data_IF_011518406748
#
_entry.id   IF_011518406748
#
_cell.length_a   1.000
_cell.length_b   1.000
_cell.length_c   1.000
_cell.angle_alpha   90.00
_cell.angle_beta   90.00
_cell.angle_gamma   90.00
#
_symmetry.space_group_name_H-M   'P 1'
#
loop_
_entity.id
_entity.type
_entity.pdbx_description
1 polymer ?
#
# COMPACT_ATOMS: atom_id res chain seq x y z
N UNK A 1 8.22 -6.67 10.94
CA UNK A 1 9.87 -7.03 10.44
C UNK A 1 9.94 -6.43 8.99
N UNK A 2 10.86 -5.52 8.81
CA UNK A 2 10.63 -4.37 7.11
C UNK A 2 11.84 -5.56 6.10
N UNK A 3 11.51 -6.00 5.59
CA UNK A 3 12.55 -6.65 4.30
C UNK A 3 13.90 -5.60 4.01
N UNK A 4 14.69 -6.57 3.60
CA UNK A 4 15.84 -5.27 2.94
C UNK A 4 15.83 -4.97 1.65
N UNK A 5 16.15 -3.73 1.44
CA UNK A 5 15.90 -3.49 -0.08
C UNK A 5 16.27 -1.74 -0.72
N UNK A 6 16.16 -1.47 -1.89
CA UNK A 6 16.13 -0.29 -2.42
C UNK A 6 15.46 -0.04 -3.48
N UNK A 7 14.04 0.49 -3.67
CA UNK A 7 13.24 0.55 -5.01
C UNK A 7 13.12 2.30 -4.85
N UNK A 8 13.58 2.67 -6.46
CA UNK A 8 13.59 4.49 -7.14
C UNK A 8 13.12 4.57 -8.08
N UNK A 9 12.43 5.93 -8.27
CA UNK A 9 11.95 6.33 -9.16
C UNK A 9 10.81 5.44 -9.71
N UNK A 10 10.07 4.95 -8.91
CA UNK A 10 8.83 4.50 -8.72
C UNK A 10 7.46 5.61 -9.16
N UNK A 11 6.96 5.25 -10.34
CA UNK A 11 6.02 6.20 -10.90
C UNK A 11 4.99 6.61 -9.93
N UNK A 12 4.30 5.07 -9.41
CA UNK A 12 3.09 5.70 -8.68
C UNK A 12 3.14 5.26 -7.06
N UNK A 13 2.05 5.95 -6.50
CA UNK A 13 1.48 5.30 -5.34
C UNK A 13 0.14 5.59 -5.18
N UNK A 14 -0.15 3.81 -4.29
CA UNK A 14 -1.72 3.40 -4.72
C UNK A 14 -2.07 3.58 -3.09
N UNK A 15 -2.63 4.46 -2.44
CA UNK A 15 -3.18 4.29 -1.16
C UNK A 15 -4.47 3.19 -0.83
N UNK A 16 -5.01 3.00 -0.01
CA UNK A 16 -6.31 2.61 -0.03
C UNK A 16 -6.58 3.10 1.24
N UNK A 17 -7.31 4.54 1.47
CA UNK A 17 -8.07 5.25 2.07
C UNK A 17 -8.37 4.91 3.27
N UNK A 18 -8.13 5.00 4.92
CA UNK A 18 -8.34 4.12 5.84
C UNK A 18 -9.50 4.45 6.28
N UNK A 19 -9.94 6.01 6.13
CA UNK A 19 -11.57 6.36 7.07
C UNK A 19 -12.65 5.85 5.97
N UNK A 20 -12.45 5.26 4.63
CA UNK A 20 -13.45 4.60 3.98
C UNK A 20 -13.26 3.60 3.89
N UNK A 21 -12.34 2.77 4.06
CA UNK A 21 -11.97 1.40 4.50
C UNK A 21 -12.94 1.09 5.70
N UNK A 22 -12.41 1.80 6.82
CA UNK A 22 -13.36 1.33 7.52
C UNK A 22 -14.81 1.40 7.67
N UNK A 23 -15.52 2.20 6.58
CA UNK A 23 -17.01 2.63 7.00
C UNK A 23 -17.51 1.25 5.61
N UNK A 24 -16.47 0.50 4.57
CA UNK A 24 -16.74 -0.42 4.15
C UNK A 24 -17.76 -1.93 4.24
N UNK A 25 -18.55 -1.87 3.23
CA UNK A 25 -18.71 -3.15 3.81
C UNK A 25 -18.95 -4.51 2.77
N UNK A 26 -18.51 -3.37 1.32
CA UNK A 26 -17.85 -4.69 0.51
C UNK A 26 -16.60 -4.70 -0.11
N UNK A 27 -15.47 -4.81 1.32
CA UNK A 27 -14.21 -5.17 1.17
C UNK A 27 -13.25 -5.60 0.15
N UNK A 28 -14.24 -6.96 -0.87
CA UNK A 28 -13.68 -7.17 -2.09
C UNK A 28 -13.57 -6.54 -3.63
N UNK A 29 -14.55 -5.40 -3.30
CA UNK A 29 -14.38 -4.28 -4.30
C UNK A 29 -13.30 -3.03 -4.19
N UNK A 30 -12.84 -2.79 -2.78
CA UNK A 30 -11.34 -2.34 -2.78
C UNK A 30 -10.54 -2.91 -3.57
N UNK A 31 -10.39 -4.72 -2.90
CA UNK A 31 -9.30 -5.39 -3.93
C UNK A 31 -9.43 -5.31 -4.77
N UNK A 32 -10.90 -5.31 -5.97
CA UNK A 32 -11.02 -5.56 -7.27
C UNK A 32 -10.57 -4.09 -8.26
N UNK A 33 -10.87 -2.98 -7.21
CA UNK A 33 -10.10 -1.68 -7.95
C UNK A 33 -9.46 -1.84 -7.83
N UNK A 34 -8.20 -1.78 -6.88
CA UNK A 34 -6.73 -2.47 -6.41
C UNK A 34 -6.11 -3.01 -8.06
N UNK A 35 -7.12 -4.34 -8.51
CA UNK A 35 -6.79 -4.69 -9.38
C UNK A 35 -6.98 -3.92 -10.62
N UNK A 36 -7.79 -3.10 -10.82
CA UNK A 36 -8.00 -2.66 -11.78
C UNK A 36 -6.50 -1.34 -11.90
N UNK A 37 -6.18 -0.73 -10.70
CA UNK A 37 -4.83 -0.52 -10.99
C UNK A 37 -3.76 -0.75 -11.78
N UNK A 38 -3.77 -2.01 -10.79
CA UNK A 38 -2.55 -3.16 -10.87
C UNK A 38 -2.64 -3.53 -12.66
N UNK A 39 -3.77 -3.76 -13.10
CA UNK A 39 -4.01 -4.11 -14.54
C UNK A 39 -4.24 -2.79 -15.59
N UNK A 40 -3.78 -1.54 -15.09
CA UNK A 40 -3.71 -0.53 -16.19
C UNK A 40 -2.10 -0.30 -15.76
N UNK A 41 -1.41 -0.39 -14.93
CA UNK A 41 0.11 -0.32 -14.72
C UNK A 41 0.74 -1.21 -15.46
N UNK A 42 0.27 -1.78 -16.73
CA UNK A 42 1.36 -3.03 -17.16
C UNK A 42 2.21 -2.13 -17.99
N UNK A 43 3.35 -2.92 -17.37
CA UNK A 43 5.04 -2.34 -17.97
C UNK A 43 5.48 -0.87 -17.00
N UNK A 44 4.64 -0.95 -15.47
CA UNK A 44 5.30 0.18 -14.70
C UNK A 44 5.09 -0.29 -13.59
N UNK A 45 5.18 0.12 -12.68
CA UNK A 45 5.21 -0.04 -10.81
C UNK A 45 4.56 0.97 -9.95
N UNK A 46 3.90 0.45 -8.69
CA UNK A 46 4.00 1.27 -7.72
C UNK A 46 3.98 0.96 -6.18
N UNK A 47 3.91 1.43 -5.66
CA UNK A 47 3.48 1.27 -4.11
C UNK A 47 2.49 1.16 -3.17
N UNK A 48 2.21 0.09 -2.61
CA UNK A 48 0.89 -0.34 -2.35
C UNK A 48 0.92 0.36 -0.91
N UNK A 49 -0.08 1.30 -0.25
CA UNK A 49 0.04 1.67 1.26
C UNK A 49 -1.98 1.13 1.29
N UNK A 50 -1.95 0.23 2.53
CA UNK A 50 -3.22 -0.58 2.90
C UNK A 50 -3.74 -0.35 4.45
N UNK A 51 -4.45 -0.26 4.62
CA UNK A 51 -4.99 -0.04 5.86
C UNK A 51 -5.13 -1.52 6.42
N UNK A 52 -4.20 -1.95 8.06
CA UNK A 52 -4.51 -3.53 8.12
C UNK A 52 -3.23 -3.91 7.11
N UNK A 53 -3.81 -5.71 7.36
CA UNK A 53 -3.21 -6.71 6.84
C UNK A 53 -3.51 -6.79 5.29
N UNK A 54 -2.26 -6.59 3.93
CA UNK A 54 -2.81 -6.71 2.98
C UNK A 54 -2.58 -8.35 2.65
N UNK A 55 -4.00 -8.90 1.80
CA UNK A 55 -3.93 -9.83 1.39
C UNK A 55 -4.51 -11.17 2.58
N UNK A 56 -5.67 -10.17 3.51
CA UNK A 56 -6.40 -10.69 4.93
C UNK A 56 -7.46 -11.71 4.33
N UNK A 57 -7.63 -13.10 4.65
CA UNK A 57 -8.94 -13.56 4.30
C UNK A 57 -9.97 -12.82 5.35
N UNK A 58 -9.81 -12.19 6.40
CA UNK A 58 -10.44 -11.41 7.29
C UNK A 58 -10.93 -10.11 7.12
N UNK A 59 -11.68 -9.48 6.18
CA UNK A 59 -11.07 -7.63 5.52
C UNK A 59 -11.20 -7.25 7.17
N UNK A 60 -12.05 -7.64 8.23
CA UNK A 60 -12.12 -6.61 9.33
C UNK A 60 -10.26 -6.39 9.81
N UNK A 61 -9.33 -7.19 9.41
CA UNK A 61 -8.03 -6.94 9.56
C UNK A 61 -7.00 -6.09 8.90
N UNK A 62 -7.64 -6.18 7.41
CA UNK A 62 -6.64 -5.49 6.05
C UNK A 62 -7.75 -5.69 4.88
N UNK A 63 -7.06 -5.33 3.73
CA UNK A 63 -7.36 -5.18 2.74
C UNK A 63 -7.24 -6.70 2.00
N UNK A 64 -8.37 -7.32 1.60
CA UNK A 64 -8.45 -8.64 0.46
C UNK A 64 -7.89 -8.99 -0.06
N UNK A 65 -6.31 -8.14 -0.26
CA UNK A 65 -6.08 -8.58 -2.10
C UNK A 65 -6.09 -10.15 -2.57
N UNK A 66 -5.92 -10.52 -3.67
CA UNK A 66 -5.34 -11.61 -3.90
C UNK A 66 -4.15 -11.30 -4.51
N UNK A 67 -3.11 -12.00 -4.85
CA UNK A 67 -1.95 -11.86 -5.81
C UNK A 67 -1.91 -11.00 -6.75
N UNK A 68 -2.46 -11.90 -7.60
CA UNK A 68 -2.84 -11.47 -8.89
C UNK A 68 -3.04 -9.79 -8.91
N UNK A 69 -3.78 -9.11 -8.08
CA UNK A 69 -4.00 -7.68 -7.78
C UNK A 69 -3.14 -7.05 -7.81
N UNK A 70 -2.04 -7.61 -7.57
CA UNK A 70 -0.88 -6.78 -6.72
C UNK A 70 0.25 -6.86 -7.53
N UNK A 71 1.02 -7.54 -8.77
CA UNK A 71 1.94 -8.31 -9.35
C UNK A 71 2.52 -7.15 -10.06
N UNK A 72 2.49 -5.63 -9.60
CA UNK A 72 3.58 -4.66 -10.73
C UNK A 72 3.48 -3.91 -9.21
N UNK A 73 3.21 -4.45 -7.92
CA UNK A 73 3.50 -3.80 -6.77
C UNK A 73 5.27 -3.62 -6.24
N UNK A 74 5.82 -2.91 -5.92
CA UNK A 74 7.19 -2.74 -5.70
C UNK A 74 7.53 -2.83 -4.45
N UNK A 75 6.68 -2.32 -4.03
CA UNK A 75 6.87 -2.39 -1.70
C UNK A 75 4.70 -1.86 -1.31
N UNK A 76 5.05 -2.81 -0.46
CA UNK A 76 3.46 -2.71 0.35
C UNK A 76 3.96 -2.11 1.62
N UNK A 77 3.13 -1.50 2.36
CA UNK A 77 2.88 -0.67 3.04
C UNK A 77 1.92 -0.62 3.98
N UNK A 78 2.33 -1.50 4.93
CA UNK A 78 0.76 -2.18 5.71
C UNK A 78 0.51 -1.11 6.76
N UNK A 79 -0.48 -0.06 6.86
CA UNK A 79 -0.71 0.69 7.92
C UNK A 79 -1.35 0.61 9.13
N UNK A 80 -1.07 0.34 10.55
CA UNK A 80 -1.67 -0.10 11.51
C UNK A 80 -2.38 0.91 12.29
N UNK A 81 -3.83 1.09 12.28
CA UNK A 81 -4.10 2.08 13.05
C UNK A 81 -5.29 1.71 13.88
N UNK A 82 -4.60 1.62 15.46
CA UNK A 82 -5.13 1.06 16.45
C UNK A 82 -6.63 1.57 16.69
N UNK A 83 -6.75 3.02 16.78
CA UNK A 83 -8.03 3.20 17.07
C UNK A 83 -9.95 3.17 16.08
N UNK A 84 -8.94 2.00 14.78
CA UNK A 84 -10.22 1.87 13.38
C UNK A 84 -10.24 0.48 13.75
N UNK A 85 -9.78 -0.10 15.11
CA UNK A 85 -9.25 -1.64 15.51
C UNK A 85 -8.50 -2.56 14.31
N UNK A 86 -7.66 -2.21 13.45
CA UNK A 86 -6.90 -2.26 12.54
C UNK A 86 -5.55 -2.49 12.84
N UNK A 87 -5.38 -3.44 13.92
CA UNK A 87 -4.20 -3.78 14.63
C UNK A 87 -3.73 -4.81 13.52
N UNK A 88 -2.91 -5.20 12.75
CA UNK A 88 -2.52 -6.02 12.12
C UNK A 88 -1.60 -6.94 13.19
N UNK A 89 -1.84 -8.05 13.83
CA UNK A 89 -1.06 -9.05 13.44
C UNK A 89 -0.45 -9.44 12.71
N UNK A 90 0.89 -8.69 12.55
CA UNK A 90 1.89 -8.71 11.67
C UNK A 90 2.73 -10.35 11.44
N UNK A 91 1.72 -11.19 10.61
CA UNK A 91 2.59 -12.31 10.62
C UNK A 91 3.01 -11.97 9.20
N UNK A 92 4.15 -12.73 9.08
CA UNK A 92 4.73 -12.96 7.46
C UNK A 92 3.35 -13.18 6.85
N UNK A 93 2.79 -13.27 6.29
CA UNK A 93 1.64 -13.58 5.64
C UNK A 93 1.84 -15.10 4.55
N UNK A 94 1.29 -16.26 5.32
CA UNK A 94 1.78 -17.25 4.83
C UNK A 94 1.29 -17.45 3.52
N UNK A 95 0.25 -16.59 2.69
CA UNK A 95 -0.44 -16.99 1.66
C UNK A 95 -0.35 -16.65 0.33
N UNK A 96 1.06 -15.93 0.14
CA UNK A 96 2.18 -15.43 -0.14
C UNK A 96 2.98 -14.80 -0.23
N UNK A 97 3.91 -15.03 0.67
CA UNK A 97 4.71 -14.01 0.98
C UNK A 97 6.06 -14.73 0.23
N UNK A 98 6.36 -15.97 0.05
CA UNK A 98 7.31 -16.26 -1.09
C UNK A 98 6.72 -15.77 -2.62
N UNK A 99 5.81 -15.27 -2.68
CA UNK A 99 5.89 -14.68 -3.78
C UNK A 99 5.98 -13.56 -4.01
N UNK A 100 6.02 -12.74 -2.68
CA UNK A 100 6.77 -11.50 -2.64
C UNK A 100 8.10 -11.77 -3.09
N UNK A 101 8.20 -12.71 -1.96
CA UNK A 101 10.21 -12.97 -1.55
C UNK A 101 10.71 -12.98 -3.06
N UNK A 102 9.90 -13.73 -4.34
CA UNK A 102 10.11 -14.05 -5.54
C UNK A 102 10.60 -12.97 -6.20
N UNK A 103 8.94 -12.19 -6.12
CA UNK A 103 9.30 -11.15 -7.14
C UNK A 103 9.48 -9.75 -6.53
N UNK A 104 10.70 -9.51 -5.78
CA UNK A 104 11.18 -8.61 -4.51
C UNK A 104 10.94 -7.51 -4.91
N UNK A 105 9.04 -7.87 -4.18
CA UNK A 105 8.50 -6.76 -3.59
C UNK A 105 8.66 -6.35 -2.30
N UNK A 106 8.88 -4.98 -1.66
CA UNK A 106 9.46 -4.98 -0.12
C UNK A 106 8.10 -4.87 0.26
N UNK A 107 8.32 -5.41 1.81
CA UNK A 107 7.34 -5.08 3.04
C UNK A 107 7.67 -4.26 3.93
N UNK A 108 6.55 -3.13 4.37
CA UNK A 108 6.79 -2.49 4.98
C UNK A 108 5.97 -1.99 5.87
N UNK A 109 6.08 -3.06 7.35
CA UNK A 109 4.49 -2.19 8.18
C UNK A 109 4.90 -1.09 9.29
N UNK A 110 3.68 -0.05 8.96
CA UNK A 110 3.73 0.89 10.44
C UNK A 110 2.55 0.70 10.74
N UNK A 111 3.18 1.63 12.32
CA UNK A 111 2.18 1.68 13.02
C UNK A 111 1.83 2.97 13.41
N UNK A 112 0.87 3.44 13.19
CA UNK A 112 0.44 4.67 14.12
C UNK A 112 0.42 4.95 15.43
N UNK A 113 1.01 5.96 15.87
CA UNK A 113 1.11 6.24 17.36
C UNK A 113 2.24 5.39 17.82
N UNK A 114 2.91 4.57 17.19
CA UNK A 114 4.41 3.56 17.56
C UNK A 114 5.26 4.35 17.89
N UNK A 115 6.00 4.16 19.16
CA UNK A 115 7.34 5.22 19.05
C UNK A 115 7.97 4.83 17.83
N UNK A 116 8.66 6.06 16.92
CA UNK A 116 9.44 5.81 15.75
C UNK A 116 8.84 5.68 14.55
N UNK A 117 7.90 5.23 14.63
CA UNK A 117 6.58 4.89 12.85
C UNK A 117 6.15 6.36 13.36
N UNK A 118 5.99 6.58 11.79
CA UNK A 118 5.44 7.74 10.88
C UNK A 118 4.70 7.54 9.89
N UNK A 119 3.57 7.92 10.14
CA UNK A 119 2.41 7.80 8.73
C UNK A 119 2.00 9.48 8.40
N UNK A 120 2.44 10.10 7.64
CA UNK A 120 2.42 11.59 7.02
C UNK A 120 0.95 11.06 6.58
N UNK A 121 -0.30 11.57 7.25
CA UNK A 121 -1.61 11.28 6.76
C UNK A 121 -1.52 13.13 6.10
N UNK A 122 -1.12 14.09 6.56
CA UNK A 122 -1.09 15.36 5.79
C UNK A 122 -1.31 15.42 4.66
N UNK A 123 0.11 13.95 4.22
CA UNK A 123 0.65 14.50 2.90
C UNK A 123 -0.38 13.27 2.01
N UNK A 124 -1.04 12.50 2.62
CA UNK A 124 -2.11 11.55 1.82
C UNK A 124 -3.41 12.74 1.20
N UNK A 125 -4.04 13.40 2.22
CA UNK A 125 -5.19 14.61 2.69
C UNK A 125 -4.57 15.93 1.37
N UNK A 126 -3.32 16.10 1.04
CA UNK A 126 -2.97 17.39 0.85
C UNK A 126 -2.37 17.50 -0.98
N UNK A 127 -1.59 15.97 -0.93
CA UNK A 127 -1.06 15.84 -2.39
C UNK A 127 -1.93 15.95 -3.26
N UNK A 128 -2.33 16.35 -4.65
CA UNK A 128 -2.99 15.81 -5.34
C UNK A 128 -2.70 14.12 -5.84
N UNK A 129 -3.96 13.72 -6.50
CA UNK A 129 -4.71 12.21 -6.56
C UNK A 129 -5.48 12.19 -7.72
N UNK A 130 -5.27 10.89 -8.28
CA UNK A 130 -6.63 10.36 -9.29
C UNK A 130 -7.26 9.20 -8.45
N UNK A 131 -8.43 9.47 -8.41
CA UNK A 131 -9.24 8.41 -8.45
C UNK A 131 -9.64 7.22 -8.56
N UNK A 132 -9.12 6.12 -8.19
CA UNK A 132 -9.69 4.60 -8.77
C UNK A 132 -11.25 4.22 -8.77
N UNK A 133 -11.22 3.11 -9.45
CA UNK A 133 -12.61 2.51 -9.87
C UNK A 133 -13.39 2.34 -8.60
N UNK A 134 -12.74 2.96 -7.13
CA UNK A 134 -13.32 2.40 -6.20
C UNK A 134 -13.12 3.51 -5.37
N UNK A 135 -13.99 4.40 -4.77
CA UNK A 135 -13.59 5.63 -3.63
C UNK A 135 -12.85 5.77 -2.85
N UNK A 136 -12.27 4.59 -2.50
CA UNK A 136 -10.86 4.33 -1.27
C UNK A 136 -9.75 4.24 -1.70
N UNK A 137 -9.41 4.15 -3.02
CA UNK A 137 -8.55 4.19 -3.36
C UNK A 137 -8.13 5.71 -4.23
N UNK A 138 -6.70 6.04 -3.55
CA UNK A 138 -6.13 7.21 -4.10
C UNK A 138 -4.89 7.09 -4.70
N UNK A 139 -4.86 7.37 -5.72
CA UNK A 139 -3.53 7.32 -6.74
C UNK A 139 -2.55 8.50 -7.27
N UNK A 140 -0.94 8.63 -6.48
CA UNK A 140 -0.08 9.58 -6.69
C UNK A 140 0.91 9.52 -7.75
N UNK A 141 1.14 10.21 -8.92
CA UNK A 141 1.51 10.22 -10.05
C UNK A 141 2.96 10.50 -9.28
N UNK A 142 3.80 10.57 -9.82
CA UNK A 142 5.34 11.32 -9.22
C UNK A 142 6.40 10.15 -9.32
N UNK A 143 7.48 10.51 -8.24
CA UNK A 143 8.52 10.01 -8.28
C UNK A 143 8.90 9.57 -6.50
N UNK A 144 8.61 8.12 -6.34
CA UNK A 144 8.64 7.61 -5.25
C UNK A 144 10.05 6.49 -4.95
N UNK A 145 10.38 6.66 -3.81
CA UNK A 145 11.75 5.89 -3.14
C UNK A 145 11.47 5.33 -2.09
N UNK A 146 12.05 4.20 -1.91
CA UNK A 146 11.61 2.88 -0.84
C UNK A 146 13.47 2.84 -0.32
N UNK A 147 13.53 3.15 0.73
CA UNK A 147 14.88 2.59 1.45
C UNK A 147 14.22 1.58 2.80
N UNK A 148 14.80 0.35 2.97
CA UNK A 148 14.80 -0.37 3.86
C UNK A 148 16.06 -1.10 4.26
N UNK A 149 15.57 -1.45 5.79
CA UNK A 149 17.32 -1.86 6.13
C UNK A 149 16.37 -3.06 7.15
N UNK A 150 16.39 -4.39 6.78
CA UNK A 150 15.92 -5.35 7.30
C UNK A 150 16.54 -5.81 8.83
N UNK A 151 17.92 -5.64 8.64
CA UNK A 151 18.57 -6.01 10.06
C UNK A 151 18.49 -4.95 10.67
N UNK A 152 17.87 -3.44 10.66
CA UNK A 152 17.87 -2.74 11.69
C UNK A 152 15.99 -2.25 11.67
N UNK A 153 15.85 -2.88 10.95
CA UNK A 153 14.19 -3.08 11.12
C UNK A 153 13.74 -1.79 10.62
N UNK A 154 14.21 -0.81 10.08
CA UNK A 154 13.96 -0.05 9.56
C UNK A 154 13.50 0.33 7.87
N UNK A 155 12.40 1.45 7.72
CA UNK A 155 12.29 1.60 6.53
C UNK A 155 11.88 2.79 6.37
N UNK A 156 11.78 3.62 4.99
CA UNK A 156 11.03 5.22 4.49
C UNK A 156 10.59 4.58 2.94
N UNK A 157 9.35 5.41 3.03
CA UNK A 157 8.52 5.85 1.71
C UNK A 157 8.91 7.23 1.72
N UNK A 158 9.81 7.45 0.14
CA UNK A 158 9.88 8.90 0.37
C UNK A 158 9.05 9.74 -1.04
N UNK A 159 8.57 10.53 -1.01
CA UNK A 159 7.76 11.78 -2.26
C UNK A 159 9.03 11.83 -2.82
N UNK A 160 9.75 12.15 -3.67
CA UNK A 160 10.95 12.87 -4.62
C UNK A 160 10.03 13.73 -4.81
N UNK A 161 9.05 13.71 -5.76
CA UNK A 161 8.18 14.04 -6.90
C UNK A 161 6.73 13.68 -6.38
N UNK A 162 5.85 14.94 -6.99
CA UNK A 162 4.55 14.81 -6.93
C UNK A 162 4.24 15.30 -8.13
N UNK A 163 3.34 14.63 -8.91
CA UNK A 163 3.22 15.29 -10.01
C UNK A 163 1.34 15.19 -10.45
N UNK A 164 0.88 16.37 -11.20
CA UNK A 164 -0.41 16.49 -11.24
C UNK A 164 -1.41 14.57 -11.53
N UNK A 165 -2.43 14.45 -11.00
CA UNK A 165 -2.91 13.31 -11.08
C UNK A 165 -3.34 12.81 -12.96
N UNK A 166 -3.29 11.74 -13.48
CA UNK A 166 -3.32 11.10 -14.34
C UNK A 166 -5.11 10.55 -14.73
N UNK A 167 -5.54 11.01 -15.57
CA UNK A 167 -7.30 10.29 -15.85
C UNK A 167 -6.68 8.68 -16.22
N UNK A 168 -7.99 8.28 -16.84
CA UNK A 168 -8.19 6.81 -16.92
C UNK A 168 -8.01 5.48 -16.17
N UNK A 169 -8.27 5.68 -14.55
CA UNK A 169 -8.60 4.45 -13.84
C UNK A 169 -9.53 3.74 -13.74
N UNK A 170 -10.37 3.82 -14.57
CA UNK A 170 -12.26 3.35 -14.66
C UNK A 170 -11.87 2.39 -15.29
#
# INVERSE_FOLDING_TARGET
>A
MVTHGVKENIPYLVYVDHHVYAQETRFHDVARGIGTVNEALKGSRFILVAPGRVGSSNPLLGVPVQYNEITRCSCIVEVGFPKEGYMPELSFGTHFFTDLEIDGILYMPVYEGAKNNIFDESFFDTAPYALGSHAGIRIYSGSFSVYTDGDRNFGVVVADRVDEPEDGWD
#
